data_IF_772658769201
#
_entry.id   IF_772658769201
#
_cell.length_a   1.000
_cell.length_b   1.000
_cell.length_c   1.000
_cell.angle_alpha   90.00
_cell.angle_beta   90.00
_cell.angle_gamma   90.00
#
_symmetry.space_group_name_H-M   'P 1'
#
loop_
_entity.id
_entity.type
_entity.pdbx_description
1 polymer ?
#
# COMPACT_ATOMS: atom_id res chain seq x y z
N UNK A 1 -52.38 -0.89 19.51
CA UNK A 1 -51.45 -1.39 20.50
C UNK A 1 -50.65 -2.52 19.87
N UNK A 2 -49.70 -1.88 18.86
CA UNK A 2 -48.85 -1.51 19.32
C UNK A 2 -47.63 -2.13 20.58
N UNK A 3 -46.71 -2.86 20.02
CA UNK A 3 -45.30 -2.93 20.58
C UNK A 3 -44.13 -3.33 19.22
N UNK A 4 -44.02 -2.34 18.42
CA UNK A 4 -42.87 -2.47 17.69
C UNK A 4 -41.46 -2.23 18.63
N UNK A 5 -40.68 -2.77 18.71
CA UNK A 5 -39.72 -2.68 19.49
C UNK A 5 -38.73 -1.71 18.69
N UNK A 6 -38.16 -0.33 19.39
CA UNK A 6 -37.35 0.33 18.39
C UNK A 6 -36.16 -0.14 18.34
N UNK A 7 -35.57 -0.04 16.70
CA UNK A 7 -34.45 -0.23 16.42
C UNK A 7 -33.48 1.06 17.48
N UNK A 8 -32.63 0.10 18.43
CA UNK A 8 -31.68 1.71 19.17
C UNK A 8 -30.93 2.18 18.07
N UNK A 9 -30.82 4.03 17.90
CA UNK A 9 -30.19 4.55 17.24
C UNK A 9 -28.65 4.22 17.84
N UNK A 10 -28.17 3.41 16.89
CA UNK A 10 -26.66 3.01 17.31
C UNK A 10 -25.73 3.72 16.48
N UNK A 11 -26.69 5.01 16.01
CA UNK A 11 -25.31 5.75 15.09
C UNK A 11 -25.54 7.14 15.69
N UNK A 12 -24.30 6.91 16.09
CA UNK A 12 -23.97 8.82 16.63
C UNK A 12 -23.97 9.11 15.13
N UNK A 13 -24.55 10.35 15.69
CA UNK A 13 -24.69 11.25 14.64
C UNK A 13 -23.18 12.19 14.50
N UNK A 14 -22.60 12.55 13.50
CA UNK A 14 -21.22 13.08 13.59
C UNK A 14 -21.23 14.53 13.67
N UNK A 15 -21.17 15.36 14.84
CA UNK A 15 -21.79 16.94 15.12
C UNK A 15 -20.73 17.45 14.40
N UNK A 16 -21.00 17.92 13.16
CA UNK A 16 -20.24 19.04 12.35
C UNK A 16 -19.92 20.52 13.09
N UNK A 17 -20.48 21.05 14.13
CA UNK A 17 -19.74 21.47 15.16
C UNK A 17 -18.27 22.05 15.95
N UNK A 18 -17.93 21.09 15.48
CA UNK A 18 -16.80 20.82 16.03
C UNK A 18 -15.19 21.28 15.16
N UNK A 19 -16.09 22.14 13.53
CA UNK A 19 -14.91 21.90 12.56
C UNK A 19 -13.86 22.96 12.84
N UNK A 20 -13.69 23.68 13.71
CA UNK A 20 -12.80 25.40 13.68
C UNK A 20 -11.52 24.71 15.17
N UNK A 21 -10.91 23.97 14.49
CA UNK A 21 -9.34 24.32 15.39
C UNK A 21 -8.65 24.11 14.75
N UNK A 22 -8.10 24.80 13.89
CA UNK A 22 -6.71 24.71 12.70
C UNK A 22 -5.14 24.45 13.86
N UNK A 23 -5.06 23.04 13.99
CA UNK A 23 -3.65 22.56 14.38
C UNK A 23 -3.21 22.17 13.59
N UNK A 24 -2.51 22.35 12.15
CA UNK A 24 -1.43 21.76 11.78
C UNK A 24 -0.25 22.08 12.12
N UNK A 25 0.12 21.37 13.46
CA UNK A 25 1.42 21.54 13.96
C UNK A 25 1.90 20.53 14.24
N UNK A 26 2.83 19.58 13.76
CA UNK A 26 3.56 18.42 13.65
C UNK A 26 3.83 17.20 13.18
N UNK A 27 5.05 17.47 12.18
CA UNK A 27 5.39 16.27 11.71
C UNK A 27 5.67 15.53 12.69
N UNK A 28 5.11 14.63 13.31
CA UNK A 28 5.54 13.55 14.21
C UNK A 28 5.93 12.18 13.01
N UNK A 29 7.31 12.36 12.92
CA UNK A 29 7.72 11.55 11.72
C UNK A 29 7.40 10.10 12.71
N UNK A 30 7.45 9.10 12.44
CA UNK A 30 6.85 7.89 13.10
C UNK A 30 8.77 6.44 12.69
N UNK A 31 9.65 7.46 12.36
CA UNK A 31 10.71 6.85 11.97
C UNK A 31 11.82 8.07 12.63
N UNK A 32 11.57 9.03 13.45
CA UNK A 32 12.62 10.15 13.85
C UNK A 32 13.51 9.20 14.75
N UNK A 33 13.40 7.93 15.69
CA UNK A 33 14.90 7.49 16.43
C UNK A 33 14.42 5.68 16.02
N UNK A 34 15.29 5.11 14.96
CA UNK A 34 15.05 3.70 15.31
C UNK A 34 15.55 3.20 16.05
N UNK A 35 15.48 3.25 17.55
CA UNK A 35 16.06 2.28 18.87
C UNK A 35 15.32 1.72 19.17
N UNK A 36 15.13 0.34 19.13
CA UNK A 36 14.86 -0.61 19.50
C UNK A 36 15.60 -1.52 20.62
N UNK A 37 15.30 -1.63 21.76
CA UNK A 37 15.55 -2.07 22.97
C UNK A 37 15.60 -3.81 22.85
N UNK A 38 15.88 -4.70 23.58
CA UNK A 38 16.13 -6.22 23.81
C UNK A 38 14.98 -6.43 24.08
N UNK A 39 14.31 -5.88 25.37
CA UNK A 39 12.85 -6.03 25.32
C UNK A 39 11.97 -5.70 24.22
N UNK A 40 11.73 -4.90 23.67
CA UNK A 40 10.88 -4.65 22.58
C UNK A 40 11.19 -5.50 21.28
N UNK A 41 12.54 -6.18 21.23
CA UNK A 41 12.68 -7.59 20.37
C UNK A 41 11.93 -8.46 20.70
N UNK A 42 11.97 -9.23 21.85
CA UNK A 42 11.37 -10.08 22.30
C UNK A 42 9.58 -10.13 22.37
N UNK A 43 8.94 -8.55 22.15
CA UNK A 43 7.76 -8.68 23.07
C UNK A 43 7.06 -8.82 21.13
N UNK A 44 8.27 -7.79 19.94
CA UNK A 44 7.76 -8.29 18.22
C UNK A 44 7.90 -9.50 17.76
N UNK A 45 8.93 -10.50 18.21
CA UNK A 45 8.67 -11.88 18.31
C UNK A 45 7.90 -12.77 18.65
N UNK A 46 7.27 -12.55 19.70
CA UNK A 46 6.09 -12.95 20.27
C UNK A 46 4.80 -12.51 19.50
N UNK A 47 4.87 -11.30 18.92
CA UNK A 47 3.65 -10.96 17.99
C UNK A 47 3.79 -12.01 16.48
N UNK A 48 4.63 -12.21 16.45
CA UNK A 48 4.72 -12.67 14.60
C UNK A 48 4.12 -14.45 15.13
N UNK A 49 4.08 -14.71 16.69
CA UNK A 49 3.57 -16.10 16.91
C UNK A 49 1.81 -15.75 16.95
N UNK A 50 1.44 -14.44 17.07
CA UNK A 50 -0.09 -14.41 17.20
C UNK A 50 -0.51 -14.43 15.82
N UNK A 51 0.24 -14.12 14.60
CA UNK A 51 -0.27 -13.81 13.48
C UNK A 51 -0.71 -15.26 13.23
N UNK A 52 -0.53 -16.40 13.35
CA UNK A 52 -0.72 -17.98 13.28
C UNK A 52 -2.11 -18.00 13.13
N UNK A 53 -2.60 -17.41 14.10
CA UNK A 53 -4.21 -17.06 14.91
C UNK A 53 -5.29 -16.82 13.35
N UNK A 54 -4.21 -15.72 12.55
CA UNK A 54 -5.10 -15.30 11.41
C UNK A 54 -5.41 -16.12 10.28
N UNK A 55 -5.66 -17.20 10.27
CA UNK A 55 -6.73 -18.32 9.38
C UNK A 55 -7.07 -17.77 8.46
N UNK A 56 -6.07 -17.53 7.11
CA UNK A 56 -6.77 -16.94 5.75
C UNK A 56 -7.81 -18.07 5.38
N UNK A 57 -8.85 -17.73 5.44
CA UNK A 57 -9.88 -18.45 4.36
C UNK A 57 -9.47 -18.30 2.89
N UNK A 58 -8.74 -19.34 2.29
CA UNK A 58 -8.26 -19.09 1.17
C UNK A 58 -9.56 -18.32 0.59
N UNK A 59 -9.59 -17.48 -0.05
CA UNK A 59 -10.61 -16.88 -1.37
C UNK A 59 -10.96 -17.80 -2.19
N UNK A 60 -11.59 -19.04 -2.61
CA UNK A 60 -11.50 -19.46 -3.63
C UNK A 60 -11.57 -18.44 -5.54
N UNK A 61 -12.12 -17.05 -5.41
CA UNK A 61 -12.06 -16.55 -5.99
C UNK A 61 -11.81 -15.10 -5.52
N UNK A 62 -10.64 -14.25 -5.54
CA UNK A 62 -10.34 -12.99 -5.68
C UNK A 62 -11.33 -12.02 -6.61
N UNK A 63 -11.65 -11.09 -5.99
CA UNK A 63 -12.83 -9.98 -7.15
C UNK A 63 -10.89 -9.24 -7.06
N UNK A 64 -9.96 -9.51 -8.53
CA UNK A 64 -8.96 -8.91 -8.93
C UNK A 64 -9.63 -7.28 -9.06
N UNK A 65 -10.73 -7.39 -10.49
CA UNK A 65 -11.01 -5.85 -10.86
C UNK A 65 -11.57 -4.93 -9.45
N UNK A 66 -12.45 -5.35 -8.62
CA UNK A 66 -12.85 -4.35 -7.65
C UNK A 66 -12.09 -4.07 -6.95
N UNK A 67 -11.22 -5.05 -6.35
CA UNK A 67 -10.07 -4.68 -5.21
C UNK A 67 -8.91 -3.64 -6.05
N UNK A 68 -8.75 -3.68 -7.42
CA UNK A 68 -8.07 -3.22 -8.01
C UNK A 68 -8.11 -1.29 -7.69
N UNK A 69 -9.91 -1.20 -7.72
CA UNK A 69 -10.51 -0.04 -8.04
C UNK A 69 -10.54 0.14 -6.67
N UNK A 70 -10.68 -0.51 -5.10
CA UNK A 70 -10.78 0.05 -4.40
C UNK A 70 -9.37 0.49 -3.73
N UNK A 71 -8.51 -0.40 -4.03
CA UNK A 71 -6.46 -0.03 -3.46
C UNK A 71 -6.54 1.16 -4.40
N UNK A 72 -7.00 1.78 -5.40
CA UNK A 72 -6.67 2.94 -6.18
C UNK A 72 -7.30 3.98 -5.12
N UNK A 73 -8.42 3.67 -5.07
CA UNK A 73 -9.07 4.79 -4.23
C UNK A 73 -9.07 5.20 -2.82
N UNK A 74 -8.50 4.21 -2.43
CA UNK A 74 -7.94 4.09 -0.90
C UNK A 74 -6.31 5.35 -1.07
N UNK A 75 -5.66 4.48 -1.66
CA UNK A 75 -4.42 5.17 -1.93
C UNK A 75 -4.88 6.54 -2.23
N UNK A 76 -5.67 7.07 -3.42
CA UNK A 76 -5.72 8.65 -3.71
C UNK A 76 -6.58 9.24 -2.79
N UNK A 77 -7.59 8.44 -2.21
CA UNK A 77 -7.93 9.28 -0.88
C UNK A 77 -7.37 9.57 0.57
N UNK A 78 -6.72 8.71 0.62
CA UNK A 78 -5.34 8.66 1.84
C UNK A 78 -4.49 9.92 1.70
N UNK A 79 -4.41 9.68 0.61
CA UNK A 79 -3.30 10.70 -0.29
C UNK A 79 -4.33 12.29 -0.19
N UNK A 80 -5.10 12.82 -0.48
CA UNK A 80 -6.00 13.97 -0.40
C UNK A 80 -6.07 14.08 0.79
N UNK A 81 -6.11 13.06 1.87
CA UNK A 81 -6.65 13.77 3.63
C UNK A 81 -5.62 13.72 4.12
N UNK A 82 -4.38 13.29 4.09
CA UNK A 82 -3.09 13.69 4.08
C UNK A 82 -3.21 12.35 5.56
N UNK A 83 -4.02 11.01 5.37
CA UNK A 83 -3.59 10.29 6.15
C UNK A 83 -2.28 9.28 5.90
N UNK A 84 -2.09 8.39 7.11
CA UNK A 84 -0.64 7.94 6.93
C UNK A 84 -0.51 6.19 6.33
N UNK A 85 0.02 6.07 5.63
CA UNK A 85 0.27 4.42 4.71
C UNK A 85 -0.44 3.45 5.33
N UNK A 86 -0.22 3.54 6.94
CA UNK A 86 -0.84 2.37 8.01
C UNK A 86 -2.03 2.21 7.47
N UNK A 87 -3.11 3.56 7.81
CA UNK A 87 -4.27 3.79 7.93
C UNK A 87 -4.55 3.07 6.26
N UNK A 88 -4.35 3.33 5.14
CA UNK A 88 -4.34 2.82 3.90
C UNK A 88 -4.10 1.07 4.35
N UNK A 89 -3.31 0.76 4.41
CA UNK A 89 -3.25 -0.82 4.66
C UNK A 89 -4.01 -1.28 5.56
N UNK A 90 -4.50 -0.55 6.23
CA UNK A 90 -5.15 -1.05 7.49
C UNK A 90 -6.67 -1.20 6.84
N UNK A 91 -7.14 -0.38 6.13
CA UNK A 91 -8.43 -0.24 4.98
C UNK A 91 -8.36 -1.48 4.17
N UNK A 92 -7.32 -1.29 3.41
CA UNK A 92 -7.19 -3.07 2.26
C UNK A 92 -7.39 -4.09 2.95
N UNK A 93 -6.86 -4.55 4.41
CA UNK A 93 -7.01 -5.61 5.21
C UNK A 93 -8.75 -5.45 5.55
N UNK A 94 -9.47 -5.04 6.03
CA UNK A 94 -10.46 -4.52 5.78
C UNK A 94 -11.24 -5.12 4.94
N UNK A 95 -10.96 -4.34 4.01
CA UNK A 95 -11.79 -4.92 2.41
C UNK A 95 -11.44 -6.55 2.10
N UNK A 96 -9.98 -6.55 2.17
CA UNK A 96 -9.55 -8.47 1.72
C UNK A 96 -10.29 -9.22 2.87
N UNK A 97 -10.95 -8.98 4.29
CA UNK A 97 -11.20 -9.50 4.71
C UNK A 97 -12.38 -9.69 4.74
N UNK A 98 -13.48 -8.40 4.55
CA UNK A 98 -14.53 -8.85 4.67
C UNK A 98 -15.14 -9.14 3.12
N UNK A 99 -14.19 -9.23 2.23
CA UNK A 99 -14.66 -10.17 0.77
C UNK A 99 -14.42 -11.51 0.85
N UNK A 100 -13.11 -11.71 1.92
CA UNK A 100 -13.40 -13.25 2.17
C UNK A 100 -14.56 -14.02 2.87
N UNK A 101 -14.48 -13.62 3.84
CA UNK A 101 -16.09 -13.99 4.58
C UNK A 101 -17.43 -13.54 3.67
N UNK A 102 -17.54 -13.10 2.50
CA UNK A 102 -19.13 -12.68 3.01
C UNK A 102 -19.49 -13.18 1.44
N UNK A 103 -18.77 -14.12 0.68
CA UNK A 103 -18.82 -14.63 -0.73
C UNK A 103 -19.70 -13.43 -1.31
N UNK A 104 -19.27 -12.52 -1.44
CA UNK A 104 -20.09 -11.17 -2.02
C UNK A 104 -20.21 -12.01 -3.80
N UNK A 105 -21.74 -11.94 -3.71
CA UNK A 105 -22.28 -12.56 -4.60
C UNK A 105 -21.97 -11.64 -6.44
N UNK A 106 -21.22 -12.86 -7.14
CA UNK A 106 -20.95 -12.60 -8.60
C UNK A 106 -21.23 -11.46 -8.92
N UNK A 107 -20.59 -10.48 -9.38
CA UNK A 107 -20.29 -10.05 -10.46
C UNK A 107 -21.22 -8.26 -10.63
N UNK A 108 -22.13 -8.35 -10.06
CA UNK A 108 -23.22 -6.96 -10.86
C UNK A 108 -23.44 -5.65 -9.61
N UNK A 109 -22.75 -5.52 -8.57
CA UNK A 109 -22.96 -4.27 -7.98
C UNK A 109 -21.18 -3.30 -7.56
N UNK A 110 -21.13 -2.53 -8.47
CA UNK A 110 -19.63 -1.52 -8.58
C UNK A 110 -19.68 -0.84 -7.39
N UNK A 111 -21.24 0.34 -7.23
CA UNK A 111 -21.34 0.43 -6.06
C UNK A 111 -20.54 -0.33 -4.35
N UNK A 112 -21.62 -1.34 -4.80
CA UNK A 112 -20.76 -1.61 -3.06
C UNK A 112 -19.74 -1.63 -2.92
N UNK A 113 -18.75 -2.25 -3.82
CA UNK A 113 -17.07 -2.41 -3.80
C UNK A 113 -17.29 -0.69 -3.55
N UNK A 114 -17.60 -0.30 -4.25
CA UNK A 114 -17.04 1.58 -3.79
C UNK A 114 -17.40 1.99 -2.26
N UNK A 115 -18.48 1.33 -1.66
CA UNK A 115 -19.18 1.91 -0.60
C UNK A 115 -18.31 1.36 0.87
N UNK A 116 -18.21 0.31 0.33
CA UNK A 116 -17.29 -0.92 1.11
C UNK A 116 -15.78 -0.24 1.00
N UNK A 117 -15.21 0.36 0.44
CA UNK A 117 -14.01 1.07 0.23
C UNK A 117 -13.79 2.31 1.00
N UNK A 118 -15.08 3.21 0.85
CA UNK A 118 -15.29 4.26 1.64
C UNK A 118 -15.52 3.57 3.53
N UNK A 119 -16.18 2.80 3.36
CA UNK A 119 -16.61 2.56 4.80
C UNK A 119 -14.97 1.84 5.41
N UNK A 120 -14.58 0.84 5.24
CA UNK A 120 -13.17 0.44 5.38
C UNK A 120 -11.85 2.08 5.65
N UNK A 121 -12.08 2.56 4.70
CA UNK A 121 -11.08 4.03 4.86
C UNK A 121 -11.48 4.49 6.27
N UNK A 122 -12.84 5.17 5.80
CA UNK A 122 -13.05 5.36 6.98
C UNK A 122 -12.59 4.54 8.78
N UNK A 123 -13.49 3.54 8.94
CA UNK A 123 -13.45 2.82 10.08
C UNK A 123 -11.73 2.91 10.61
N UNK A 124 -10.52 2.82 9.24
CA UNK A 124 -8.89 2.35 9.33
C UNK A 124 -8.34 3.76 9.91
N UNK A 125 -9.23 4.88 9.46
CA UNK A 125 -9.20 6.46 9.99
C UNK A 125 -9.34 6.42 11.34
N UNK A 126 -10.45 6.14 11.97
CA UNK A 126 -11.29 5.97 13.16
C UNK A 126 -10.18 5.28 14.27
N UNK A 127 -9.48 4.32 13.54
CA UNK A 127 -8.61 3.11 14.42
C UNK A 127 -7.29 3.88 14.57
N UNK A 128 -6.46 4.53 13.41
CA UNK A 128 -5.46 5.32 13.35
C UNK A 128 -5.06 6.24 13.22
N UNK A 129 -5.78 7.36 12.74
CA UNK A 129 -5.32 8.53 12.53
C UNK A 129 -6.28 9.68 14.13
N UNK A 130 -5.27 10.29 14.44
CA UNK A 130 -5.90 10.84 15.61
C UNK A 130 -7.01 11.95 15.75
N UNK A 131 -7.78 12.65 14.23
CA UNK A 131 -8.57 12.82 13.90
C UNK A 131 -9.40 12.03 12.52
N UNK A 132 -10.51 11.16 12.10
CA UNK A 132 -10.66 10.72 11.19
C UNK A 132 -11.72 12.26 10.69
N UNK A 133 -11.56 12.68 9.23
CA UNK A 133 -12.34 13.12 8.29
C UNK A 133 -13.47 12.61 8.51
N UNK A 134 -14.61 13.74 8.46
CA UNK A 134 -16.42 12.83 8.14
C UNK A 134 -16.98 12.73 7.18
N UNK A 135 -17.76 11.74 7.59
CA UNK A 135 -18.03 11.13 6.01
C UNK A 135 -19.10 11.65 5.02
N UNK A 136 -19.50 12.63 4.68
CA UNK A 136 -19.29 13.75 4.02
C UNK A 136 -18.61 14.13 3.03
N UNK A 137 -16.56 13.96 3.54
CA UNK A 137 -16.08 14.23 2.52
C UNK A 137 -15.72 13.41 2.15
N UNK A 138 -15.73 12.05 2.32
CA UNK A 138 -15.75 10.73 1.44
C UNK A 138 -16.60 10.84 0.10
N UNK A 139 -16.09 11.36 -1.05
CA UNK A 139 -16.61 11.66 -2.05
C UNK A 139 -15.97 10.70 -2.93
N UNK A 140 -17.33 9.95 -3.63
CA UNK A 140 -16.51 8.97 -4.77
C UNK A 140 -17.02 9.71 -6.34
N UNK A 141 -15.91 8.98 -7.28
CA UNK A 141 -16.14 9.78 -8.89
C UNK A 141 -17.61 8.76 -9.24
N UNK A 142 -18.80 9.88 -9.72
CA UNK A 142 -19.69 9.03 -9.99
C UNK A 142 -21.18 8.31 -8.69
N UNK A 143 -20.82 8.70 -7.80
CA UNK A 143 -21.75 8.15 -6.58
C UNK A 143 -21.42 9.13 -5.52
N UNK A 144 -23.11 9.29 -5.48
CA UNK A 144 -23.34 10.44 -3.97
C UNK A 144 -23.72 9.25 -3.17
N UNK A 145 -22.75 9.09 -2.06
CA UNK A 145 -23.50 8.29 -0.70
C UNK A 145 -23.28 9.32 0.41
N UNK A 146 -24.56 9.17 0.68
CA UNK A 146 -25.34 9.82 2.12
C UNK A 146 -24.42 9.16 3.47
N UNK A 147 -23.84 10.55 4.08
CA UNK A 147 -23.39 9.83 5.38
C UNK A 147 -23.75 8.25 6.34
N UNK A 148 -25.25 8.37 6.39
CA UNK A 148 -26.18 6.79 6.74
C UNK A 148 -26.21 6.21 5.75
N UNK A 149 -25.85 6.13 4.77
CA UNK A 149 -25.17 4.99 4.15
C UNK A 149 -23.69 3.93 4.22
N UNK A 150 -23.00 5.18 4.44
CA UNK A 150 -21.68 4.95 5.11
C UNK A 150 -21.44 4.08 6.24
N UNK A 151 -21.92 4.74 7.12
CA UNK A 151 -22.36 4.52 8.34
C UNK A 151 -23.04 2.65 8.46
N UNK A 152 -23.87 2.70 7.83
CA UNK A 152 -24.24 1.59 7.58
C UNK A 152 -23.51 0.48 6.92
N UNK A 153 -22.37 0.72 6.14
CA UNK A 153 -21.43 0.27 5.47
C UNK A 153 -20.55 -0.46 6.36
N UNK A 154 -20.66 0.83 7.11
CA UNK A 154 -19.51 0.71 8.24
C UNK A 154 -19.90 -0.15 9.47
N UNK A 155 -21.23 -0.37 9.77
CA UNK A 155 -21.52 -1.23 10.93
C UNK A 155 -21.40 -2.83 10.71
N UNK A 156 -21.70 -3.15 8.97
CA UNK A 156 -21.30 -4.38 8.29
C UNK A 156 -20.31 -4.63 8.27
N UNK A 157 -18.93 -4.15 8.01
CA UNK A 157 -17.85 -4.50 8.21
C UNK A 157 -17.21 -4.97 9.74
N UNK A 158 -17.95 -4.04 10.54
CA UNK A 158 -17.93 -4.19 11.71
C UNK A 158 -18.01 -5.49 12.45
N UNK A 159 -19.41 -5.58 12.14
CA UNK A 159 -20.33 -7.02 12.68
C UNK A 159 -18.95 -8.17 11.45
N UNK A 160 -19.10 -7.60 10.44
CA UNK A 160 -18.60 -9.39 9.65
C UNK A 160 -17.47 -9.30 10.09
N UNK A 161 -15.87 -8.38 10.89
CA UNK A 161 -14.60 -8.43 10.96
C UNK A 161 -14.83 -9.30 13.18
N UNK A 162 -16.13 -9.34 13.10
CA UNK A 162 -16.41 -9.73 14.86
C UNK A 162 -15.90 -8.08 16.00
N UNK A 163 -15.88 -7.02 15.20
CA UNK A 163 -15.29 -5.88 15.78
C UNK A 163 -13.65 -5.87 15.95
N UNK A 164 -12.96 -7.14 15.59
CA UNK A 164 -11.84 -7.07 15.93
C UNK A 164 -10.93 -6.22 14.74
N UNK A 165 -11.19 -4.86 14.78
CA UNK A 165 -10.29 -4.03 14.18
C UNK A 165 -8.75 -3.76 14.55
N UNK A 166 -8.33 -4.19 15.76
CA UNK A 166 -6.90 -4.24 16.25
C UNK A 166 -5.94 -5.18 15.33
N UNK A 167 -5.81 -5.34 14.17
CA UNK A 167 -5.14 -5.78 13.30
C UNK A 167 -3.56 -5.36 12.74
N UNK A 168 -2.40 -6.47 12.91
CA UNK A 168 -0.74 -5.48 12.98
C UNK A 168 -1.00 -5.58 11.79
N UNK A 169 -0.04 -4.03 11.28
CA UNK A 169 0.07 -3.91 10.06
C UNK A 169 1.95 -4.25 9.76
N UNK A 170 2.05 -4.09 8.05
CA UNK A 170 3.36 -5.04 8.16
C UNK A 170 4.68 -3.46 8.78
N UNK A 171 4.04 -2.25 8.80
CA UNK A 171 4.29 -1.26 9.63
C UNK A 171 4.58 -0.96 10.73
N UNK A 172 4.09 -1.92 12.10
CA UNK A 172 4.64 -2.38 13.03
C UNK A 172 5.96 -3.29 13.47
N UNK A 173 6.58 -3.53 11.91
CA UNK A 173 7.48 -4.81 12.51
C UNK A 173 8.99 -3.59 11.50
N UNK A 174 8.67 -2.57 10.77
CA UNK A 174 9.61 -1.89 9.62
C UNK A 174 10.80 -1.78 10.78
N UNK A 175 10.71 -1.25 11.50
CA UNK A 175 11.80 -0.49 12.34
C UNK A 175 12.68 -1.77 13.13
N UNK A 176 12.08 -3.19 13.68
CA UNK A 176 12.66 -4.40 14.21
C UNK A 176 13.53 -4.47 13.32
N UNK A 177 12.96 -4.37 11.89
CA UNK A 177 13.33 -5.66 10.77
C UNK A 177 14.88 -4.35 9.82
N UNK A 178 14.63 -3.06 10.26
CA UNK A 178 15.46 -2.29 9.71
C UNK A 178 16.53 -2.26 10.72
N UNK A 179 16.15 -2.16 11.95
CA UNK A 179 17.43 -2.29 12.91
C UNK A 179 18.19 -3.94 13.01
N UNK A 180 17.48 -4.87 12.74
CA UNK A 180 17.79 -6.08 12.75
C UNK A 180 18.74 -6.73 11.27
N UNK A 181 18.33 -5.79 10.34
CA UNK A 181 19.28 -6.33 9.27
C UNK A 181 20.09 -5.35 8.63
N UNK A 182 20.18 -3.62 8.75
CA UNK A 182 21.12 -2.86 8.54
C UNK A 182 21.77 -2.53 9.88
N UNK A 183 23.30 -2.89 9.58
CA UNK A 183 24.18 -2.37 10.41
C UNK A 183 24.54 -0.97 10.22
N UNK A 184 24.08 -0.64 9.63
CA UNK A 184 24.63 1.02 8.85
C UNK A 184 23.45 1.84 9.30
N UNK A 185 23.71 2.82 11.13
CA UNK A 185 22.94 3.06 11.22
C UNK A 185 22.62 4.61 10.53
N UNK A 186 23.43 5.37 9.39
CA UNK A 186 23.40 6.34 8.35
C UNK A 186 22.43 6.16 8.23
N UNK A 187 21.90 5.01 7.39
CA UNK A 187 21.02 4.52 6.31
C UNK A 187 19.59 4.36 7.25
N UNK A 188 19.39 3.95 8.49
CA UNK A 188 18.34 3.61 8.80
C UNK A 188 17.19 3.80 8.35
N UNK A 189 17.06 5.40 8.69
CA UNK A 189 15.69 6.26 8.24
C UNK A 189 15.85 6.16 6.55
N UNK A 190 16.36 6.20 6.02
CA UNK A 190 16.47 6.15 4.18
C UNK A 190 15.40 4.39 3.87
N UNK A 191 15.97 3.77 4.91
CA UNK A 191 15.44 2.37 4.50
C UNK A 191 14.27 1.45 4.83
N UNK A 192 14.31 2.86 6.07
CA UNK A 192 12.72 2.58 7.02
C UNK A 192 11.24 3.12 5.69
N UNK A 193 11.46 4.17 5.52
CA UNK A 193 10.84 5.13 4.66
C UNK A 193 10.80 4.67 3.13
N UNK A 194 11.62 3.72 2.66
CA UNK A 194 12.20 3.05 1.45
C UNK A 194 10.87 1.70 1.63
N UNK A 195 10.86 0.94 2.53
CA UNK A 195 10.24 -0.73 3.01
C UNK A 195 9.08 -0.19 3.02
N UNK A 196 8.81 1.30 3.42
CA UNK A 196 6.96 2.00 4.09
C UNK A 196 6.17 1.75 2.49
N UNK A 197 6.78 2.22 1.30
CA UNK A 197 7.02 2.25 0.40
C UNK A 197 6.36 1.06 -0.63
N UNK A 198 7.83 0.54 0.07
CA UNK A 198 7.59 -0.97 -0.70
C UNK A 198 6.32 -1.70 -0.39
N UNK A 199 6.23 -1.79 0.90
CA UNK A 199 4.87 -2.02 1.81
C UNK A 199 3.66 -1.69 0.90
N UNK A 200 3.74 -0.54 0.50
CA UNK A 200 2.36 -0.03 -0.09
C UNK A 200 2.68 -0.31 -1.90
N UNK A 201 3.41 -0.94 -1.90
CA UNK A 201 3.65 -1.05 -3.61
C UNK A 201 3.38 -2.67 -3.79
N UNK A 202 3.98 -3.92 -2.79
CA UNK A 202 3.55 -5.19 -2.71
C UNK A 202 1.82 -5.15 -2.27
N UNK A 203 1.08 -3.96 -1.18
CA UNK A 203 -0.46 -4.50 -1.31
C UNK A 203 -1.26 -4.53 -2.54
N UNK A 204 -1.13 -3.86 -3.64
CA UNK A 204 -1.33 -4.03 -5.07
C UNK A 204 -1.10 -5.09 -5.90
N UNK A 205 -0.32 -5.84 -5.56
CA UNK A 205 -0.50 -6.84 -6.14
C UNK A 205 -1.01 -8.12 -5.35
N UNK A 206 -1.25 -8.56 -4.00
CA UNK A 206 -1.16 -9.66 -2.54
C UNK A 206 -2.19 -9.27 -2.02
N UNK A 207 -3.21 -10.01 -1.62
CA UNK A 207 -4.17 -10.29 -0.74
C UNK A 207 -3.77 -9.51 0.80
N UNK A 208 -3.70 -8.87 1.33
CA UNK A 208 -3.51 -8.32 2.44
C UNK A 208 -3.79 -8.77 3.77
N UNK A 209 -4.96 -9.91 3.25
CA UNK A 209 -5.59 -10.56 4.86
C UNK A 209 -4.79 -11.94 4.64
N UNK A 210 -4.28 -12.63 3.40
CA UNK A 210 -3.54 -13.79 3.24
C UNK A 210 -2.43 -13.72 3.60
N UNK A 211 -1.43 -13.02 3.35
CA UNK A 211 0.00 -12.47 3.61
C UNK A 211 0.21 -12.15 5.18
N UNK A 212 1.36 -12.59 6.11
CA UNK A 212 1.77 -12.39 7.02
C UNK A 212 2.25 -10.97 7.30
N UNK A 213 1.89 -9.94 8.01
CA UNK A 213 2.67 -9.05 7.93
C UNK A 213 3.92 -8.56 8.29
N UNK A 214 4.50 -9.54 9.17
CA UNK A 214 5.50 -9.88 9.66
C UNK A 214 6.78 -10.14 8.25
N UNK A 215 6.08 -10.69 7.39
CA UNK A 215 7.10 -11.50 6.24
C UNK A 215 6.67 -10.32 5.15
N UNK A 216 6.02 -9.26 5.15
CA UNK A 216 5.80 -8.51 4.20
C UNK A 216 6.61 -7.21 4.88
N UNK A 217 6.61 -6.87 5.95
CA UNK A 217 7.93 -6.16 6.45
C UNK A 217 9.21 -6.63 6.14
N UNK A 218 10.04 -7.81 6.62
CA UNK A 218 11.11 -8.04 6.27
C UNK A 218 11.52 -7.98 4.85
N UNK A 219 10.58 -8.53 3.65
CA UNK A 219 10.71 -8.66 2.60
C UNK A 219 11.11 -7.05 2.14
N UNK A 220 10.04 -6.39 2.76
CA UNK A 220 10.01 -4.75 2.33
C UNK A 220 11.62 -4.31 2.72
N UNK A 221 12.64 -4.53 4.07
CA UNK A 221 13.25 -3.85 4.42
C UNK A 221 14.32 -4.13 3.76
N UNK A 222 14.16 -5.70 3.74
CA UNK A 222 15.23 -6.41 2.47
C UNK A 222 15.52 -5.77 1.15
N UNK A 223 14.73 -5.84 0.53
CA UNK A 223 14.15 -4.84 -1.02
C UNK A 223 14.84 -3.67 -0.83
N UNK A 224 14.49 -3.07 0.07
CA UNK A 224 14.90 -1.53 0.46
C UNK A 224 16.38 -1.30 0.79
N UNK A 225 16.96 -1.96 1.49
CA UNK A 225 18.28 -2.67 1.57
C UNK A 225 19.32 -2.38 1.02
N UNK A 226 18.68 -3.79 -0.14
CA UNK A 226 19.26 -4.03 -1.03
C UNK A 226 17.99 -4.77 -2.01
N UNK A 227 17.89 -4.72 -3.42
CA UNK A 227 17.23 -5.57 -4.23
C UNK A 227 17.84 -6.41 -5.15
N UNK A 228 18.76 -6.34 -4.96
CA UNK A 228 20.20 -7.63 -5.59
C UNK A 228 20.64 -7.80 -5.04
N UNK A 229 20.39 -8.49 -3.69
CA UNK A 229 21.39 -8.97 -2.77
C UNK A 229 21.63 -10.87 -3.47
N UNK A 230 22.79 -11.56 -3.25
CA UNK A 230 23.38 -12.53 -3.44
C UNK A 230 22.69 -13.32 -2.59
N UNK A 231 22.13 -14.30 -2.88
CA UNK A 231 21.05 -15.38 -2.35
C UNK A 231 21.72 -15.80 -1.13
N UNK A 232 22.88 -16.26 -0.70
CA UNK A 232 23.61 -16.31 0.20
C UNK A 232 23.27 -15.76 1.39
N UNK A 233 23.32 -14.06 1.16
CA UNK A 233 23.55 -12.73 2.38
C UNK A 233 21.96 -12.98 2.24
N UNK A 234 21.22 -12.92 1.36
CA UNK A 234 19.44 -13.05 2.01
C UNK A 234 19.55 -14.16 2.80
N UNK A 235 19.75 -15.51 2.52
CA UNK A 235 19.28 -16.42 3.32
C UNK A 235 20.23 -16.46 4.80
N UNK A 236 21.56 -15.84 4.84
CA UNK A 236 21.99 -15.50 6.36
C UNK A 236 21.06 -14.60 7.02
N UNK A 237 20.61 -13.10 6.55
CA UNK A 237 19.67 -12.02 7.03
C UNK A 237 18.40 -12.91 7.19
N UNK A 238 17.95 -13.54 6.99
CA UNK A 238 16.03 -14.11 6.63
C UNK A 238 16.53 -15.29 8.30
N UNK A 239 17.36 -16.31 8.12
CA UNK A 239 18.54 -17.04 8.74
C UNK A 239 18.34 -16.45 10.28
N UNK A 240 18.89 -14.82 10.65
CA UNK A 240 19.19 -14.43 12.08
C UNK A 240 17.62 -14.04 12.67
N UNK A 241 17.25 -14.63 12.03
CA UNK A 241 15.63 -14.42 12.57
C UNK A 241 15.43 -15.56 13.38
N UNK A 242 15.25 -15.66 14.63
CA UNK A 242 15.44 -16.94 15.59
C UNK A 242 13.94 -17.50 15.64
N UNK A 243 12.82 -17.01 16.01
CA UNK A 243 11.45 -16.81 16.08
C UNK A 243 10.94 -17.98 14.32
N UNK A 244 11.46 -17.97 13.36
CA UNK A 244 10.94 -18.26 12.23
C UNK A 244 11.65 -19.70 11.69
N UNK A 245 10.37 -20.68 11.27
CA UNK A 245 10.29 -21.93 11.43
C UNK A 245 10.98 -21.75 9.27
N UNK A 246 11.02 -23.25 8.91
CA UNK A 246 11.32 -23.46 7.38
C UNK A 246 9.88 -22.62 6.95
N UNK A 247 8.81 -22.56 6.96
CA UNK A 247 7.75 -22.41 6.14
C UNK A 247 7.50 -20.60 6.17
N UNK A 248 7.74 -20.02 7.53
CA UNK A 248 7.89 -18.17 7.60
C UNK A 248 9.62 -18.05 6.46
N UNK A 249 10.35 -18.28 6.61
CA UNK A 249 11.60 -18.75 5.62
C UNK A 249 11.20 -18.34 4.48
N UNK A 250 10.10 -19.66 3.67
CA UNK A 250 10.21 -19.19 2.31
C UNK A 250 9.33 -18.99 1.92
N UNK A 251 8.23 -17.93 2.76
CA UNK A 251 7.29 -16.90 2.72
C UNK A 251 8.15 -15.44 2.27
N UNK A 252 9.65 -15.61 3.26
CA UNK A 252 10.13 -13.99 3.08
C UNK A 252 10.95 -14.16 1.92
N UNK A 253 11.48 -15.06 1.44
CA UNK A 253 12.08 -15.70 0.06
C UNK A 253 11.40 -15.31 -1.09
N UNK A 254 10.14 -15.69 -1.25
CA UNK A 254 8.84 -15.64 -1.92
C UNK A 254 8.47 -14.17 -2.15
N UNK A 255 8.14 -13.76 -0.87
CA UNK A 255 7.85 -12.06 -0.37
C UNK A 255 9.01 -11.24 -1.44
N UNK A 256 10.28 -11.43 -0.57
CA UNK A 256 11.43 -10.74 -1.41
C UNK A 256 11.72 -10.95 -3.15
N UNK A 257 11.29 -11.61 -3.32
CA UNK A 257 11.32 -12.19 -5.07
C UNK A 257 10.26 -11.30 -5.72
N UNK A 258 8.83 -11.70 -5.15
CA UNK A 258 7.76 -10.31 -5.92
C UNK A 258 8.28 -9.05 -5.77
N UNK A 259 8.58 -8.55 -4.34
CA UNK A 259 9.24 -7.15 -4.20
C UNK A 259 9.93 -6.90 -5.41
N UNK A 260 11.21 -7.76 -5.85
CA UNK A 260 12.26 -7.24 -6.59
C UNK A 260 11.81 -7.18 -8.31
N UNK A 261 10.17 -7.62 -8.87
CA UNK A 261 9.82 -7.71 -9.68
C UNK A 261 9.08 -6.55 -10.08
N UNK A 262 8.34 -6.13 -8.79
CA UNK A 262 7.68 -4.65 -8.55
C UNK A 262 8.59 -3.61 -8.83
N UNK A 263 9.95 -3.79 -8.14
CA UNK A 263 11.11 -2.72 -8.29
C UNK A 263 11.56 -2.51 -9.46
N UNK A 264 11.46 -3.27 -10.30
CA UNK A 264 11.80 -3.45 -11.67
C UNK A 264 11.36 -3.32 -12.67
N UNK A 265 9.88 -3.40 -12.47
CA UNK A 265 8.65 -3.24 -13.83
C UNK A 265 8.47 -1.24 -12.86
N UNK A 266 8.87 -0.89 -11.93
CA UNK A 266 8.44 0.30 -11.80
C UNK A 266 8.95 1.60 -11.93
N UNK A 267 10.86 0.73 -11.90
CA UNK A 267 11.83 1.97 -12.51
C UNK A 267 11.63 2.06 -13.90
N UNK A 268 11.64 3.21 -15.03
CA UNK A 268 11.96 3.32 -16.02
C UNK A 268 13.11 2.87 -16.66
N UNK A 269 12.90 2.64 -17.81
CA UNK A 269 14.14 1.78 -17.85
C UNK A 269 14.43 3.27 -18.86
N UNK A 270 15.74 3.32 -18.02
CA UNK A 270 16.81 4.35 -19.06
C UNK A 270 17.32 3.82 -20.03
N UNK A 271 16.62 4.47 -21.17
CA UNK A 271 17.80 4.03 -22.49
C UNK A 271 18.60 3.48 -22.50
N UNK A 272 18.70 2.36 -22.71
CA UNK A 272 19.54 1.24 -23.53
C UNK A 272 19.40 1.64 -25.11
N UNK A 273 20.21 3.10 -25.58
CA UNK A 273 20.70 3.00 -26.38
C UNK A 273 21.43 2.09 -26.85
N UNK A 274 21.18 1.28 -27.82
CA UNK A 274 22.04 -0.14 -28.87
C UNK A 274 23.00 0.50 -28.93
N UNK A 275 24.47 0.59 -28.45
CA UNK A 275 25.44 1.03 -28.96
C UNK A 275 26.76 0.35 -29.78
N UNK A 276 25.87 0.78 -31.18
CA UNK A 276 26.15 -0.76 -32.20
C UNK A 276 25.91 0.22 -33.75
N UNK A 277 26.26 1.01 -33.58
CA UNK A 277 26.14 1.50 -35.43
C UNK A 277 27.31 2.37 -35.23
N UNK A 278 28.28 2.66 -34.84
CA UNK A 278 29.45 3.48 -35.43
C UNK A 278 30.86 2.75 -34.88
N UNK A 279 30.79 1.75 -36.09
CA UNK A 279 32.45 1.14 -36.49
C UNK A 279 32.41 1.49 -38.18
N UNK A 280 33.02 1.98 -38.71
CA UNK A 280 33.86 1.87 -40.32
C UNK A 280 32.61 1.64 -41.17
N UNK A 281 33.09 2.91 -41.78
CA UNK A 281 33.23 2.74 -43.41
C UNK A 281 34.24 4.20 -43.53
N UNK A 282 35.55 3.99 -43.86
CA UNK A 282 36.82 4.76 -44.46
C UNK A 282 36.93 4.46 -45.83
N UNK A 283 36.74 5.12 -46.49
CA UNK A 283 36.85 5.23 -47.75
C UNK A 283 37.04 6.76 -48.98
N UNK A 284 38.07 7.27 -49.08
CA UNK A 284 38.13 8.20 -49.96
C UNK A 284 37.61 8.32 -51.02
N UNK A 285 36.77 9.07 -51.64
CA UNK A 285 36.67 9.26 -53.37
C UNK A 285 36.41 10.85 -53.00
N UNK A 286 36.96 11.27 -54.44
CA UNK A 286 37.53 13.11 -54.48
C UNK A 286 36.32 13.68 -55.25
N UNK A 287 36.28 15.29 -54.93
CA UNK A 287 36.32 16.30 -55.57
C UNK A 287 34.73 16.17 -56.48
N UNK A 288 33.64 16.94 -56.36
CA UNK A 288 33.30 18.24 -57.40
C UNK A 288 32.21 19.37 -56.66
N UNK A 289 32.72 20.54 -57.01
CA UNK A 289 31.77 21.83 -57.21
C UNK A 289 30.73 21.65 -57.69
N UNK A 290 29.53 22.45 -56.44
CA UNK A 290 28.90 23.84 -57.02
C UNK A 290 27.92 23.31 -57.25
N UNK A 291 26.40 23.92 -56.60
CA UNK A 291 25.20 24.60 -56.71
C UNK A 291 24.37 25.41 -55.99
N UNK A 292 24.59 26.71 -56.00
CA UNK A 292 23.58 27.52 -55.17
C UNK A 292 22.14 27.38 -55.70
N UNK A 293 20.97 28.01 -55.04
CA UNK A 293 19.49 27.72 -55.53
C UNK A 293 18.84 27.69 -54.10
N UNK A 294 18.46 28.90 -53.01
CA UNK A 294 17.38 30.06 -53.15
C UNK A 294 16.17 29.33 -52.51
N UNK A 295 15.52 29.76 -51.26
CA UNK A 295 14.46 29.29 -50.35
C UNK A 295 13.65 30.34 -51.20
N UNK A 296 12.23 29.51 -51.80
CA UNK A 296 11.09 30.79 -51.53
C UNK A 296 9.96 30.19 -50.54
N UNK A 297 9.72 31.01 -49.80
CA UNK A 297 8.26 31.16 -48.71
C UNK A 297 7.16 31.49 -49.76
N UNK A 298 6.00 30.55 -49.75
CA UNK A 298 4.93 31.38 -50.34
C UNK A 298 3.68 31.45 -49.05
N UNK A 299 3.87 33.24 -48.74
CA UNK A 299 2.41 33.89 -47.83
C UNK A 299 1.48 33.31 -48.83
N UNK A 300 0.11 33.15 -48.91
CA UNK A 300 -1.09 33.51 -49.46
C UNK A 300 -2.26 33.26 -48.79
N UNK A 301 -2.34 35.04 -48.20
CA UNK A 301 -3.55 35.20 -48.17
C UNK A 301 -4.42 35.63 -48.95
N UNK A 302 -5.83 35.71 -48.72
CA UNK A 302 -6.66 36.40 -49.28
C UNK A 302 -7.42 35.39 -50.40
N UNK A 303 -9.15 35.14 -50.50
CA UNK A 303 -10.11 36.18 -50.25
C UNK A 303 -11.28 35.66 -49.11
#
# INVERSE_FOLDING_TARGET
>A
MESGVPLLNLLCDEDISSLNSNLFDKNDNPFDSITITEPDCEFIESSFRKETSFRATRVERWPESARLEAVKWILQTRALFGYHYRTAYLALIYFDQFLAKTCFSDGKTTWTNRILSVACLSLAAKMEESKARPLIEYRVEGYDFQGIAIQKMELCVLHELEWKMGVLTPFAYLNYFTAKFCTEKSRLHEIATRAAELVMAIVEEINAAENRPSIIAAASVLTAYDHNLESAVLEDKINSIPSWGSPEKDLAFSCYRLLQEIVMLKTPKSAVIPSSLLANNDSTITSKCGSKRRLNFGDSDEH
#
